data_IF_883985571251
#
_entry.id   IF_883985571251
#
_cell.length_a   1.000
_cell.length_b   1.000
_cell.length_c   1.000
_cell.angle_alpha   90.00
_cell.angle_beta   90.00
_cell.angle_gamma   90.00
#
_symmetry.space_group_name_H-M   'P 1'
#
loop_
_entity.id
_entity.type
_entity.pdbx_description
1 polymer ?
2 non-polymer ?
3 non-polymer ?
4 water ?
#
# COMPACT_ATOMS: atom_id res chain seq x y z
N UNK A 12 -5.66 8.29 24.35
CA UNK A 12 -4.86 8.09 23.12
C UNK A 12 -4.38 9.44 22.66
N UNK A 13 -3.09 9.72 22.87
CA UNK A 13 -2.56 11.03 22.54
C UNK A 13 -2.36 11.18 21.04
N UNK A 14 -2.64 12.36 20.50
CA UNK A 14 -2.43 12.59 19.06
C UNK A 14 -0.98 12.32 18.65
N UNK A 15 -0.79 11.81 17.42
CA UNK A 15 0.56 11.51 16.96
C UNK A 15 1.31 12.76 16.51
N UNK A 16 2.63 12.80 16.72
CA UNK A 16 3.47 13.97 16.41
C UNK A 16 3.71 14.12 14.91
N UNK A 17 4.49 15.14 14.54
CA UNK A 17 4.84 15.33 13.13
C UNK A 17 6.33 15.66 13.03
N UNK A 18 7.04 14.87 12.23
CA UNK A 18 8.47 15.05 12.04
C UNK A 18 8.67 15.88 10.78
N UNK A 19 9.33 17.03 10.93
CA UNK A 19 9.66 17.87 9.79
C UNK A 19 10.98 17.43 9.23
N UNK A 20 10.99 17.16 7.93
CA UNK A 20 12.21 16.72 7.27
C UNK A 20 12.79 17.74 6.32
N UNK A 21 11.97 18.66 5.80
CA UNK A 21 12.52 19.68 4.90
C UNK A 21 11.46 20.76 4.74
N UNK A 22 11.91 22.00 4.59
CA UNK A 22 11.00 23.13 4.54
C UNK A 22 10.32 23.24 3.18
N UNK A 23 9.15 23.87 3.18
CA UNK A 23 8.41 24.07 1.96
C UNK A 23 9.11 25.08 1.06
N UNK A 24 9.12 24.81 -0.23
CA UNK A 24 9.70 25.76 -1.18
C UNK A 24 8.57 26.58 -1.83
N UNK A 25 8.54 27.92 -1.71
CA UNK A 25 9.59 28.79 -1.19
C UNK A 25 9.53 28.87 0.34
N UNK A 29 6.90 22.48 -6.49
CA UNK A 29 6.04 23.62 -6.27
C UNK A 29 4.62 23.20 -5.86
N UNK A 30 4.25 21.91 -5.96
CA UNK A 30 2.97 21.44 -5.45
C UNK A 30 3.19 20.57 -4.22
N UNK A 31 2.41 20.83 -3.16
CA UNK A 31 2.49 19.99 -1.96
C UNK A 31 1.17 19.25 -1.74
N UNK A 32 1.27 18.01 -1.25
CA UNK A 32 0.07 17.25 -0.96
C UNK A 32 0.43 16.14 0.02
N UNK A 33 -0.59 15.56 0.64
CA UNK A 33 -0.35 14.55 1.66
C UNK A 33 -0.89 13.21 1.17
N UNK A 34 -0.28 12.14 1.67
CA UNK A 34 -0.63 10.78 1.29
C UNK A 34 -0.73 9.95 2.56
N UNK A 35 -1.83 9.22 2.69
CA UNK A 35 -2.02 8.25 3.77
C UNK A 35 -1.92 6.83 3.22
N UNK A 36 -1.33 5.93 4.02
CA UNK A 36 -1.33 4.51 3.68
C UNK A 36 -1.77 3.76 4.94
N UNK A 37 -2.79 2.90 4.85
CA UNK A 37 -3.40 2.36 6.07
C UNK A 37 -4.08 1.04 5.80
N UNK A 38 -3.66 0.00 6.52
CA UNK A 38 -4.33 -1.28 6.47
C UNK A 38 -5.29 -1.30 7.66
N UNK A 39 -6.61 -1.32 7.38
CA UNK A 39 -7.59 -1.06 8.45
C UNK A 39 -7.90 -2.30 9.28
N UNK A 40 -7.37 -3.46 8.89
CA UNK A 40 -7.70 -4.80 9.44
C UNK A 40 -9.17 -5.15 9.17
N UNK A 41 -9.41 -6.02 8.18
CA UNK A 41 -10.80 -6.28 7.84
C UNK A 41 -11.46 -7.17 8.89
N UNK A 42 -12.79 -7.09 8.94
CA UNK A 42 -13.57 -7.83 9.93
C UNK A 42 -13.30 -9.31 9.83
N UNK A 43 -13.11 -9.82 8.61
CA UNK A 43 -12.95 -11.28 8.44
C UNK A 43 -11.74 -11.80 9.18
N UNK A 44 -10.69 -11.00 9.26
CA UNK A 44 -9.45 -11.43 9.87
C UNK A 44 -9.32 -11.03 11.33
N UNK A 45 -10.27 -10.25 11.87
CA UNK A 45 -10.22 -9.78 13.25
C UNK A 45 -10.86 -10.78 14.21
N UNK A 46 -10.14 -11.86 14.41
CA UNK A 46 -10.60 -13.03 15.17
C UNK A 46 -9.93 -13.12 16.53
N UNK A 47 -10.63 -13.75 17.48
CA UNK A 47 -10.03 -14.08 18.77
C UNK A 47 -8.81 -14.98 18.63
N UNK A 48 -8.79 -15.84 17.61
CA UNK A 48 -7.60 -16.67 17.41
C UNK A 48 -6.36 -15.82 17.19
N UNK A 49 -6.46 -14.76 16.39
CA UNK A 49 -5.28 -13.97 16.05
C UNK A 49 -5.04 -12.81 17.00
N UNK A 50 -6.09 -12.33 17.66
CA UNK A 50 -6.02 -11.09 18.42
C UNK A 50 -6.73 -11.30 19.74
N UNK A 51 -6.46 -12.45 20.36
CA UNK A 51 -7.09 -12.85 21.62
C UNK A 51 -6.82 -11.90 22.76
N UNK A 52 -5.79 -11.08 22.65
CA UNK A 52 -5.48 -10.11 23.70
C UNK A 52 -6.38 -8.89 23.64
N UNK A 53 -7.16 -8.76 22.57
CA UNK A 53 -8.13 -7.68 22.42
C UNK A 53 -9.51 -8.21 22.73
N UNK A 54 -10.23 -7.63 23.69
CA UNK A 54 -11.60 -8.08 24.00
C UNK A 54 -12.50 -8.04 22.77
N UNK A 55 -13.47 -8.96 22.75
CA UNK A 55 -14.36 -9.10 21.60
C UNK A 55 -15.07 -7.81 21.27
N UNK A 56 -15.50 -7.06 22.28
CA UNK A 56 -16.28 -5.86 22.00
C UNK A 56 -15.44 -4.80 21.29
N UNK A 57 -14.12 -4.79 21.50
CA UNK A 57 -13.21 -3.86 20.82
C UNK A 57 -12.70 -4.40 19.49
N UNK A 58 -12.88 -5.69 19.24
CA UNK A 58 -12.59 -6.27 17.93
C UNK A 58 -13.74 -6.09 16.98
N UNK A 59 -14.96 -6.08 17.51
CA UNK A 59 -16.18 -6.00 16.73
C UNK A 59 -16.11 -4.85 15.72
N UNK A 60 -16.58 -5.10 14.49
CA UNK A 60 -16.50 -4.09 13.41
C UNK A 60 -17.34 -2.87 13.73
N UNK A 61 -18.49 -3.06 14.38
CA UNK A 61 -19.32 -1.87 14.64
C UNK A 61 -18.62 -0.91 15.59
N UNK A 62 -17.71 -1.44 16.41
CA UNK A 62 -16.90 -0.62 17.30
C UNK A 62 -15.68 -0.08 16.56
N UNK A 63 -14.93 -0.97 15.89
CA UNK A 63 -13.65 -0.60 15.28
C UNK A 63 -13.83 0.34 14.12
N UNK A 64 -14.93 0.22 13.37
CA UNK A 64 -15.03 1.06 12.19
C UNK A 64 -15.10 2.53 12.59
N UNK A 65 -15.59 2.81 13.80
CA UNK A 65 -15.60 4.20 14.25
C UNK A 65 -14.17 4.71 14.40
N UNK A 66 -13.30 3.94 15.08
CA UNK A 66 -11.92 4.38 15.25
C UNK A 66 -11.20 4.46 13.90
N UNK A 67 -11.53 3.56 12.98
CA UNK A 67 -10.91 3.60 11.66
C UNK A 67 -11.29 4.89 10.95
N UNK A 68 -12.57 5.22 10.94
CA UNK A 68 -12.99 6.45 10.28
C UNK A 68 -12.43 7.68 10.97
N UNK A 69 -12.36 7.66 12.31
CA UNK A 69 -11.76 8.80 12.99
C UNK A 69 -10.30 8.99 12.55
N UNK A 70 -9.52 7.90 12.49
CA UNK A 70 -8.12 8.00 12.05
C UNK A 70 -8.02 8.61 10.67
N UNK A 71 -8.86 8.14 9.75
CA UNK A 71 -8.84 8.65 8.38
C UNK A 71 -9.25 10.10 8.35
N UNK A 72 -10.32 10.47 9.05
CA UNK A 72 -10.74 11.87 9.04
C UNK A 72 -9.66 12.76 9.65
N UNK A 73 -9.08 12.32 10.76
CA UNK A 73 -8.08 13.14 11.43
C UNK A 73 -6.87 13.35 10.56
N UNK A 74 -6.46 12.32 9.81
CA UNK A 74 -5.28 12.50 8.97
C UNK A 74 -5.56 13.43 7.82
N UNK A 75 -6.79 13.44 7.32
CA UNK A 75 -7.22 14.45 6.33
C UNK A 75 -6.29 14.49 5.10
N UNK A 76 -5.89 13.31 4.64
CA UNK A 76 -4.88 13.23 3.58
C UNK A 76 -5.48 13.56 2.22
N UNK A 77 -4.66 14.23 1.39
CA UNK A 77 -5.13 14.54 0.04
C UNK A 77 -5.36 13.29 -0.75
N UNK A 78 -4.56 12.26 -0.51
CA UNK A 78 -4.67 10.96 -1.18
C UNK A 78 -4.59 9.90 -0.11
N UNK A 79 -5.49 8.90 -0.20
CA UNK A 79 -5.59 7.84 0.81
C UNK A 79 -5.50 6.50 0.10
N UNK A 80 -4.60 5.63 0.55
CA UNK A 80 -4.51 4.26 0.06
C UNK A 80 -4.83 3.35 1.23
N UNK A 81 -5.91 2.55 1.10
CA UNK A 81 -6.30 1.63 2.17
C UNK A 81 -6.13 0.20 1.67
N UNK A 82 -5.79 -0.69 2.60
CA UNK A 82 -5.82 -2.12 2.35
C UNK A 82 -6.79 -2.76 3.35
N UNK A 83 -7.21 -3.98 3.05
CA UNK A 83 -8.14 -4.73 3.84
C UNK A 83 -9.53 -4.06 3.86
N UNK A 84 -9.94 -3.44 2.75
CA UNK A 84 -11.26 -2.81 2.68
C UNK A 84 -12.22 -3.88 2.16
N UNK A 85 -13.19 -4.26 2.99
CA UNK A 85 -14.20 -5.22 2.59
C UNK A 85 -15.13 -4.60 1.56
N UNK A 86 -15.49 -5.37 0.54
CA UNK A 86 -16.30 -4.86 -0.56
C UNK A 86 -17.54 -4.10 -0.06
N UNK A 87 -18.38 -4.73 0.77
CA UNK A 87 -19.60 -4.03 1.15
C UNK A 87 -19.27 -2.78 1.95
N UNK A 88 -18.15 -2.79 2.68
CA UNK A 88 -17.80 -1.62 3.48
C UNK A 88 -17.30 -0.48 2.61
N UNK A 89 -16.63 -0.77 1.50
CA UNK A 89 -16.30 0.34 0.61
C UNK A 89 -17.57 1.08 0.20
N UNK A 90 -18.59 0.34 -0.20
CA UNK A 90 -19.76 1.00 -0.77
C UNK A 90 -20.70 1.57 0.28
N UNK A 91 -20.75 1.02 1.50
CA UNK A 91 -21.69 1.56 2.48
C UNK A 91 -21.05 2.44 3.55
N UNK A 92 -19.73 2.37 3.73
CA UNK A 92 -19.05 3.14 4.79
C UNK A 92 -18.00 4.05 4.20
N UNK A 93 -16.92 3.51 3.63
CA UNK A 93 -15.78 4.37 3.28
C UNK A 93 -16.11 5.38 2.20
N UNK A 94 -16.62 4.94 1.04
CA UNK A 94 -16.93 5.89 -0.02
C UNK A 94 -17.98 6.93 0.39
N UNK A 95 -19.14 6.55 0.96
CA UNK A 95 -20.12 7.60 1.30
C UNK A 95 -19.57 8.63 2.26
N UNK A 96 -18.88 8.16 3.30
CA UNK A 96 -18.37 9.09 4.30
C UNK A 96 -17.29 10.00 3.69
N UNK A 97 -16.38 9.43 2.90
CA UNK A 97 -15.30 10.25 2.34
C UNK A 97 -15.80 11.15 1.22
N UNK A 98 -16.87 10.74 0.53
CA UNK A 98 -17.53 11.67 -0.41
C UNK A 98 -17.93 12.94 0.32
N UNK A 99 -18.46 12.80 1.52
CA UNK A 99 -18.82 13.97 2.30
C UNK A 99 -17.62 14.83 2.66
N UNK A 100 -16.41 14.27 2.74
CA UNK A 100 -15.20 15.06 3.01
C UNK A 100 -14.52 15.53 1.73
N UNK A 101 -15.20 15.41 0.59
CA UNK A 101 -14.69 15.90 -0.69
C UNK A 101 -13.82 14.93 -1.46
N UNK A 102 -13.95 13.62 -1.22
CA UNK A 102 -13.15 12.64 -1.95
C UNK A 102 -13.99 11.91 -2.97
N UNK A 103 -13.33 11.42 -4.03
CA UNK A 103 -13.83 10.30 -4.80
C UNK A 103 -12.88 9.14 -4.59
N UNK A 104 -13.23 7.96 -5.11
CA UNK A 104 -12.45 6.78 -4.80
C UNK A 104 -12.52 5.75 -5.90
N UNK A 105 -11.53 4.88 -5.88
CA UNK A 105 -11.50 3.68 -6.73
C UNK A 105 -11.18 2.46 -5.87
N UNK A 106 -11.93 1.37 -6.04
CA UNK A 106 -11.82 0.19 -5.23
C UNK A 106 -11.81 -1.03 -6.13
N UNK A 107 -10.97 -1.99 -5.82
CA UNK A 107 -11.14 -3.34 -6.42
C UNK A 107 -10.99 -4.36 -5.33
N UNK A 108 -11.84 -5.38 -5.28
CA UNK A 108 -11.63 -6.49 -4.35
C UNK A 108 -10.70 -7.51 -4.96
N UNK A 109 -10.10 -8.32 -4.09
CA UNK A 109 -9.54 -9.57 -4.61
C UNK A 109 -10.63 -10.52 -5.11
N UNK A 110 -10.21 -11.56 -5.83
CA UNK A 110 -11.02 -12.78 -6.06
C UNK A 110 -12.23 -12.59 -6.96
N UNK A 111 -12.24 -11.54 -7.77
CA UNK A 111 -13.29 -11.37 -8.78
C UNK A 111 -13.60 -12.65 -9.52
N UNK A 112 -12.55 -13.34 -9.98
CA UNK A 112 -12.73 -14.52 -10.84
C UNK A 112 -13.14 -15.76 -10.08
N UNK A 113 -13.02 -15.73 -8.74
CA UNK A 113 -13.39 -16.89 -7.96
C UNK A 113 -14.90 -16.97 -7.80
N UNK A 114 -15.42 -18.17 -7.92
CA UNK A 114 -16.84 -18.40 -7.74
C UNK A 114 -17.15 -18.44 -6.25
N UNK A 115 -18.24 -17.79 -5.84
CA UNK A 115 -18.64 -17.75 -4.43
C UNK A 115 -20.04 -17.20 -4.35
N UNK A 116 -20.62 -17.29 -3.17
CA UNK A 116 -21.98 -16.84 -2.98
C UNK A 116 -22.04 -15.32 -2.88
N UNK A 117 -23.27 -14.80 -3.03
CA UNK A 117 -23.56 -13.37 -2.88
C UNK A 117 -23.05 -12.85 -1.55
N UNK A 118 -23.23 -13.62 -0.48
CA UNK A 118 -22.86 -13.14 0.83
C UNK A 118 -21.35 -13.10 1.01
N UNK A 119 -20.65 -14.12 0.51
CA UNK A 119 -19.19 -14.10 0.62
C UNK A 119 -18.61 -12.98 -0.19
N UNK A 120 -19.23 -12.67 -1.33
CA UNK A 120 -18.70 -11.63 -2.19
C UNK A 120 -18.67 -10.29 -1.45
N UNK A 121 -19.66 -10.05 -0.58
CA UNK A 121 -19.70 -8.78 0.16
C UNK A 121 -18.53 -8.62 1.10
N UNK A 122 -17.94 -9.74 1.51
CA UNK A 122 -16.92 -9.71 2.54
C UNK A 122 -15.52 -9.93 2.00
N UNK A 123 -15.34 -10.01 0.68
CA UNK A 123 -13.99 -10.09 0.13
C UNK A 123 -13.33 -8.73 0.30
N UNK A 124 -12.06 -8.73 0.73
CA UNK A 124 -11.38 -7.44 0.88
C UNK A 124 -10.52 -7.09 -0.33
N UNK A 125 -10.15 -5.81 -0.42
CA UNK A 125 -9.29 -5.37 -1.51
C UNK A 125 -8.69 -4.02 -1.17
N UNK A 126 -8.25 -3.31 -2.20
CA UNK A 126 -7.53 -2.04 -2.07
C UNK A 126 -8.35 -0.89 -2.60
N UNK A 127 -8.30 0.24 -1.92
CA UNK A 127 -8.98 1.45 -2.38
C UNK A 127 -8.01 2.63 -2.38
N UNK A 128 -8.15 3.51 -3.35
CA UNK A 128 -7.46 4.80 -3.36
C UNK A 128 -8.51 5.88 -3.39
N UNK A 129 -8.43 6.83 -2.42
CA UNK A 129 -9.28 8.01 -2.44
C UNK A 129 -8.44 9.26 -2.71
N UNK A 130 -9.04 10.25 -3.35
CA UNK A 130 -8.35 11.51 -3.62
C UNK A 130 -9.33 12.66 -3.50
N UNK A 131 -8.84 13.82 -3.05
CA UNK A 131 -9.72 14.98 -2.91
C UNK A 131 -9.97 15.60 -4.28
N UNK A 132 -11.25 15.74 -4.65
CA UNK A 132 -11.57 16.13 -6.02
C UNK A 132 -11.28 17.59 -6.27
N UNK A 133 -11.15 18.38 -5.21
CA UNK A 133 -10.79 19.78 -5.45
C UNK A 133 -9.33 19.90 -5.91
N UNK A 134 -8.52 18.87 -5.66
CA UNK A 134 -7.11 18.89 -6.01
C UNK A 134 -6.72 17.97 -7.15
N UNK A 135 -7.45 16.89 -7.39
CA UNK A 135 -7.13 15.89 -8.41
C UNK A 135 -8.35 15.50 -9.21
N UNK A 136 -8.12 15.15 -10.48
CA UNK A 136 -9.14 14.58 -11.35
C UNK A 136 -8.64 13.25 -11.84
N UNK A 137 -9.50 12.24 -11.75
CA UNK A 137 -9.19 10.89 -12.22
C UNK A 137 -9.08 10.85 -13.74
N UNK A 138 -7.99 10.29 -14.25
CA UNK A 138 -7.81 10.12 -15.69
C UNK A 138 -7.98 8.66 -16.09
N UNK A 139 -7.36 7.74 -15.35
CA UNK A 139 -7.52 6.31 -15.59
C UNK A 139 -7.50 5.57 -14.28
N UNK A 140 -8.02 4.35 -14.28
CA UNK A 140 -7.97 3.48 -13.10
C UNK A 140 -7.69 2.08 -13.61
N UNK A 141 -7.00 1.30 -12.79
CA UNK A 141 -6.45 0.02 -13.22
C UNK A 141 -6.47 -0.95 -12.06
N UNK A 142 -6.72 -2.21 -12.33
CA UNK A 142 -6.53 -3.26 -11.31
C UNK A 142 -5.45 -4.21 -11.84
N UNK A 143 -4.48 -4.56 -10.99
CA UNK A 143 -3.43 -5.50 -11.37
C UNK A 143 -3.69 -6.82 -10.64
N UNK A 144 -3.96 -7.89 -11.42
CA UNK A 144 -4.24 -9.22 -10.87
C UNK A 144 -2.96 -10.01 -10.90
N UNK A 145 -2.32 -10.12 -9.74
CA UNK A 145 -1.04 -10.81 -9.74
C UNK A 145 -1.17 -12.24 -10.21
N UNK A 146 -2.31 -12.90 -9.92
CA UNK A 146 -2.40 -14.30 -10.36
C UNK A 146 -2.50 -14.42 -11.88
N UNK A 147 -3.14 -13.46 -12.53
CA UNK A 147 -3.18 -13.50 -13.99
C UNK A 147 -1.82 -13.16 -14.57
N UNK A 148 -1.13 -12.19 -14.00
CA UNK A 148 0.18 -11.84 -14.56
C UNK A 148 1.15 -12.98 -14.36
N UNK A 149 1.09 -13.63 -13.21
CA UNK A 149 1.97 -14.77 -12.98
C UNK A 149 1.68 -15.88 -13.98
N UNK A 150 0.40 -16.20 -14.16
CA UNK A 150 0.01 -17.26 -15.10
C UNK A 150 0.55 -16.95 -16.48
N UNK A 151 0.37 -15.71 -16.93
CA UNK A 151 0.79 -15.31 -18.27
C UNK A 151 2.31 -15.34 -18.45
N UNK A 152 3.08 -15.21 -17.38
CA UNK A 152 4.54 -15.21 -17.44
C UNK A 152 5.17 -16.45 -16.82
N UNK A 153 4.47 -17.57 -16.81
CA UNK A 153 4.91 -18.73 -16.07
C UNK A 153 5.60 -19.78 -16.94
N UNK A 154 5.65 -19.57 -18.26
CA UNK A 154 6.21 -20.57 -19.17
C UNK A 154 7.60 -20.94 -18.74
N UNK A 155 7.83 -22.23 -18.51
CA UNK A 155 9.14 -22.65 -18.09
C UNK A 155 9.40 -22.61 -16.60
N UNK A 156 8.39 -22.32 -15.77
CA UNK A 156 8.64 -22.29 -14.33
C UNK A 156 7.48 -22.94 -13.58
N UNK A 157 7.71 -24.16 -13.05
CA UNK A 157 6.72 -24.75 -12.17
C UNK A 157 6.48 -23.89 -10.93
N UNK A 158 7.52 -23.26 -10.40
CA UNK A 158 7.34 -22.44 -9.21
C UNK A 158 6.42 -21.25 -9.48
N UNK A 159 6.55 -20.62 -10.65
CA UNK A 159 5.65 -19.52 -10.98
C UNK A 159 4.21 -19.99 -10.95
N UNK A 160 3.95 -21.17 -11.50
CA UNK A 160 2.57 -21.66 -11.52
C UNK A 160 2.15 -22.15 -10.13
N UNK A 161 3.01 -22.94 -9.46
CA UNK A 161 2.60 -23.56 -8.20
C UNK A 161 2.50 -22.56 -7.08
N UNK A 162 3.53 -21.70 -6.94
CA UNK A 162 3.56 -20.84 -5.76
C UNK A 162 3.01 -19.46 -6.02
N UNK A 163 3.21 -18.89 -7.21
CA UNK A 163 2.85 -17.48 -7.41
C UNK A 163 1.43 -17.32 -7.94
N UNK A 164 1.09 -18.11 -8.97
CA UNK A 164 -0.22 -17.96 -9.61
C UNK A 164 -1.33 -18.27 -8.63
N UNK A 165 -1.07 -19.15 -7.68
CA UNK A 165 -2.12 -19.61 -6.77
C UNK A 165 -2.45 -18.59 -5.69
N UNK A 166 -1.82 -17.43 -5.67
CA UNK A 166 -2.14 -16.41 -4.67
C UNK A 166 -2.90 -15.30 -5.39
N UNK A 167 -4.07 -14.89 -4.88
CA UNK A 167 -4.88 -13.96 -5.66
C UNK A 167 -4.80 -12.52 -5.12
N UNK A 168 -3.65 -12.14 -4.64
CA UNK A 168 -3.42 -10.75 -4.24
C UNK A 168 -3.48 -9.80 -5.44
N UNK A 169 -3.79 -8.53 -5.13
CA UNK A 169 -3.95 -7.52 -6.18
C UNK A 169 -3.30 -6.21 -5.76
N UNK A 170 -3.13 -5.35 -6.76
CA UNK A 170 -2.94 -3.93 -6.50
C UNK A 170 -3.86 -3.13 -7.40
N UNK A 171 -4.02 -1.83 -7.04
CA UNK A 171 -4.79 -0.93 -7.88
C UNK A 171 -3.92 0.29 -8.17
N UNK A 172 -4.23 1.00 -9.26
CA UNK A 172 -3.52 2.23 -9.56
C UNK A 172 -4.46 3.22 -10.21
N UNK A 173 -4.28 4.50 -9.92
CA UNK A 173 -5.02 5.54 -10.62
C UNK A 173 -4.03 6.52 -11.22
N UNK A 174 -4.36 7.02 -12.40
CA UNK A 174 -3.65 8.16 -12.97
C UNK A 174 -4.51 9.38 -12.67
N UNK A 175 -3.91 10.35 -12.00
CA UNK A 175 -4.61 11.57 -11.65
C UNK A 175 -3.98 12.77 -12.32
N UNK A 176 -4.84 13.74 -12.63
CA UNK A 176 -4.44 15.08 -13.00
C UNK A 176 -4.25 15.89 -11.72
N UNK A 177 -3.08 16.49 -11.55
CA UNK A 177 -2.82 17.40 -10.44
C UNK A 177 -3.22 18.80 -10.89
N UNK A 178 -4.18 19.41 -10.18
CA UNK A 178 -4.72 20.67 -10.68
C UNK A 178 -3.67 21.76 -10.61
N UNK A 179 -3.56 22.55 -11.70
CA UNK A 179 -2.51 23.57 -11.79
C UNK A 179 -2.54 24.55 -10.62
N UNK A 180 -3.72 24.84 -10.06
CA UNK A 180 -3.82 25.73 -8.92
C UNK A 180 -2.89 25.33 -7.78
N UNK A 181 -2.58 24.03 -7.65
CA UNK A 181 -1.71 23.61 -6.55
C UNK A 181 -0.26 24.05 -6.73
N UNK A 182 0.13 24.48 -7.93
CA UNK A 182 1.50 24.93 -8.18
C UNK A 182 1.60 26.45 -8.03
N UNK A 194 -1.04 19.86 -18.58
CA UNK A 194 -1.62 18.95 -17.57
C UNK A 194 -0.57 18.11 -16.84
N UNK A 195 -0.49 18.24 -15.53
CA UNK A 195 0.48 17.48 -14.74
C UNK A 195 -0.19 16.19 -14.28
N UNK A 196 0.45 15.06 -14.52
CA UNK A 196 -0.11 13.77 -14.13
C UNK A 196 0.65 13.19 -12.94
N UNK A 197 -0.04 12.29 -12.23
CA UNK A 197 0.50 11.60 -11.08
C UNK A 197 -0.15 10.23 -11.05
N UNK A 198 0.65 9.18 -10.90
CA UNK A 198 0.11 7.84 -10.71
C UNK A 198 0.25 7.47 -9.25
N UNK A 199 -0.84 7.03 -8.66
CA UNK A 199 -0.84 6.52 -7.29
C UNK A 199 -1.15 5.04 -7.38
N UNK A 200 -0.31 4.22 -6.77
CA UNK A 200 -0.52 2.78 -6.81
C UNK A 200 -0.62 2.26 -5.39
N UNK A 201 -1.40 1.21 -5.19
CA UNK A 201 -1.73 0.72 -3.85
C UNK A 201 -1.86 -0.79 -3.95
N UNK A 202 -1.02 -1.52 -3.22
CA UNK A 202 -1.04 -2.97 -3.32
C UNK A 202 -1.02 -3.59 -1.92
N UNK A 203 -1.44 -4.85 -1.85
CA UNK A 203 -1.39 -5.64 -0.63
C UNK A 203 -0.83 -7.02 -1.01
N UNK A 204 0.41 -7.31 -0.62
CA UNK A 204 1.05 -8.55 -1.05
C UNK A 204 0.69 -9.75 -0.16
N UNK A 205 1.00 -10.94 -0.65
CA UNK A 205 0.82 -12.17 0.12
C UNK A 205 1.58 -12.07 1.44
N UNK A 206 1.13 -12.82 2.44
CA UNK A 206 1.58 -12.51 3.81
C UNK A 206 2.65 -13.48 4.35
N UNK A 207 2.70 -14.73 3.89
CA UNK A 207 3.34 -15.82 4.61
C UNK A 207 4.84 -15.60 4.68
N UNK A 208 5.46 -15.60 5.87
CA UNK A 208 6.91 -15.38 5.96
C UNK A 208 7.71 -16.36 5.17
N UNK A 209 7.16 -17.54 4.84
CA UNK A 209 7.96 -18.53 4.12
C UNK A 209 7.88 -18.33 2.62
N UNK A 210 7.26 -17.24 2.18
CA UNK A 210 7.05 -17.01 0.76
C UNK A 210 7.64 -15.68 0.31
N UNK A 211 8.91 -15.41 0.69
CA UNK A 211 9.57 -14.19 0.24
C UNK A 211 9.63 -14.10 -1.28
N UNK A 212 9.71 -15.26 -1.96
CA UNK A 212 9.76 -15.28 -3.42
C UNK A 212 8.47 -14.75 -4.03
N UNK A 213 7.33 -15.21 -3.51
CA UNK A 213 6.05 -14.70 -3.99
C UNK A 213 5.93 -13.20 -3.75
N UNK A 214 6.32 -12.72 -2.56
CA UNK A 214 6.24 -11.30 -2.26
C UNK A 214 7.12 -10.48 -3.20
N UNK A 215 8.33 -10.99 -3.49
CA UNK A 215 9.22 -10.27 -4.40
C UNK A 215 8.66 -10.31 -5.82
N UNK A 216 8.19 -11.46 -6.28
CA UNK A 216 7.69 -11.53 -7.65
C UNK A 216 6.43 -10.65 -7.78
N UNK A 217 5.57 -10.69 -6.76
CA UNK A 217 4.37 -9.86 -6.79
C UNK A 217 4.74 -8.40 -6.90
N UNK A 218 5.80 -8.00 -6.21
CA UNK A 218 6.23 -6.60 -6.27
C UNK A 218 6.78 -6.26 -7.64
N UNK A 219 7.59 -7.15 -8.23
CA UNK A 219 8.09 -6.89 -9.59
C UNK A 219 6.96 -6.88 -10.58
N UNK A 220 6.00 -7.80 -10.45
CA UNK A 220 4.87 -7.76 -11.37
C UNK A 220 4.13 -6.44 -11.26
N UNK A 221 3.93 -5.94 -10.04
CA UNK A 221 3.17 -4.70 -9.87
C UNK A 221 3.90 -3.52 -10.49
N UNK A 222 5.19 -3.37 -10.17
CA UNK A 222 5.97 -2.26 -10.73
C UNK A 222 6.00 -2.35 -12.25
N UNK A 223 6.18 -3.57 -12.77
CA UNK A 223 6.22 -3.77 -14.21
C UNK A 223 4.90 -3.36 -14.83
N UNK A 224 3.78 -3.74 -14.21
CA UNK A 224 2.50 -3.39 -14.81
C UNK A 224 2.21 -1.89 -14.69
N UNK A 225 2.69 -1.27 -13.60
CA UNK A 225 2.53 0.18 -13.44
C UNK A 225 3.30 0.91 -14.54
N UNK A 226 4.51 0.45 -14.84
CA UNK A 226 5.26 1.07 -15.94
C UNK A 226 4.50 0.94 -17.26
N UNK A 227 3.87 -0.21 -17.52
CA UNK A 227 3.05 -0.37 -18.72
C UNK A 227 1.87 0.60 -18.72
N UNK A 228 1.23 0.77 -17.58
CA UNK A 228 0.19 1.78 -17.44
C UNK A 228 0.73 3.16 -17.79
N UNK A 229 1.92 3.49 -17.28
CA UNK A 229 2.51 4.82 -17.45
C UNK A 229 2.86 5.10 -18.90
N UNK A 230 3.31 4.08 -19.63
CA UNK A 230 3.58 4.25 -21.05
C UNK A 230 2.31 4.59 -21.83
N UNK A 231 1.18 4.07 -21.38
CA UNK A 231 -0.05 4.34 -22.11
C UNK A 231 -0.77 5.58 -21.60
N UNK A 232 -0.37 6.14 -20.46
CA UNK A 232 -0.84 7.46 -20.06
C UNK A 232 -0.13 8.59 -20.80
N UNK A 233 1.08 8.34 -21.30
CA UNK A 233 1.86 9.38 -21.98
C UNK A 233 1.55 9.48 -23.46
N UNK A 234 1.19 8.37 -24.11
CA UNK A 234 1.01 8.33 -25.56
C UNK A 234 -0.36 8.83 -26.02
N UNK A 235 -1.06 9.58 -25.17
CA UNK A 235 -2.43 10.02 -25.43
C UNK A 235 -2.49 11.54 -25.57
N UNK A 236 -2.52 12.08 -26.80
CA UNK A 236 -2.76 13.52 -27.02
C UNK A 236 -4.14 13.96 -26.52
N UNK A 244 8.51 7.72 -18.48
CA UNK A 244 9.46 7.92 -17.38
C UNK A 244 9.15 9.25 -16.70
N UNK A 245 8.41 10.09 -17.42
CA UNK A 245 8.22 11.48 -17.06
C UNK A 245 7.15 11.72 -16.00
N UNK A 246 6.43 10.69 -15.57
CA UNK A 246 5.27 10.87 -14.69
C UNK A 246 5.64 10.38 -13.30
N UNK A 247 5.47 11.20 -12.26
CA UNK A 247 5.81 10.77 -10.91
C UNK A 247 4.95 9.61 -10.44
N UNK A 248 5.51 8.77 -9.55
CA UNK A 248 4.83 7.63 -8.96
C UNK A 248 4.86 7.80 -7.44
N UNK A 249 3.71 7.59 -6.79
CA UNK A 249 3.60 7.35 -5.36
C UNK A 249 3.05 5.92 -5.20
N UNK A 250 3.81 5.08 -4.55
CA UNK A 250 3.47 3.66 -4.39
C UNK A 250 3.21 3.40 -2.92
N UNK A 251 1.97 3.11 -2.57
CA UNK A 251 1.59 2.70 -1.22
C UNK A 251 1.42 1.20 -1.15
N UNK A 252 1.87 0.57 -0.05
CA UNK A 252 1.59 -0.87 -0.03
C UNK A 252 1.75 -1.43 1.36
N UNK A 253 0.97 -2.49 1.66
CA UNK A 253 1.31 -3.42 2.72
C UNK A 253 2.08 -4.52 2.00
N UNK A 254 3.39 -4.47 2.07
CA UNK A 254 4.25 -5.42 1.37
C UNK A 254 4.51 -6.68 2.17
N UNK A 255 4.14 -6.71 3.44
CA UNK A 255 4.38 -7.88 4.27
C UNK A 255 5.84 -8.27 4.21
N UNK A 256 6.69 -7.28 4.12
CA UNK A 256 8.14 -7.43 3.93
C UNK A 256 8.84 -6.42 4.81
N UNK A 257 9.85 -6.86 5.57
CA UNK A 257 10.63 -5.99 6.41
C UNK A 257 11.61 -5.18 5.57
N UNK A 258 12.16 -4.09 6.14
CA UNK A 258 13.07 -3.24 5.34
C UNK A 258 14.31 -3.95 4.82
N UNK A 259 14.71 -5.11 5.37
CA UNK A 259 15.92 -5.82 4.92
C UNK A 259 15.63 -6.88 3.85
N UNK A 260 14.47 -6.86 3.26
CA UNK A 260 14.01 -7.88 2.35
C UNK A 260 14.39 -7.57 0.90
N UNK A 261 14.31 -8.60 0.05
CA UNK A 261 14.51 -8.39 -1.37
C UNK A 261 13.49 -7.43 -1.97
N UNK A 262 12.24 -7.51 -1.48
CA UNK A 262 11.19 -6.57 -1.89
C UNK A 262 11.64 -5.12 -1.72
N UNK A 263 12.10 -4.78 -0.51
CA UNK A 263 12.43 -3.38 -0.27
C UNK A 263 13.72 -3.01 -0.99
N UNK A 264 14.65 -3.94 -1.11
CA UNK A 264 15.86 -3.65 -1.87
C UNK A 264 15.52 -3.40 -3.34
N UNK A 265 14.62 -4.21 -3.90
CA UNK A 265 14.23 -4.01 -5.30
C UNK A 265 13.58 -2.63 -5.49
N UNK A 266 12.66 -2.25 -4.58
CA UNK A 266 12.02 -0.93 -4.69
C UNK A 266 13.00 0.23 -4.44
N UNK A 267 13.94 0.08 -3.50
CA UNK A 267 14.79 1.20 -3.09
C UNK A 267 15.99 1.40 -3.99
N UNK A 268 16.45 0.35 -4.67
CA UNK A 268 17.70 0.41 -5.42
C UNK A 268 17.48 0.24 -6.92
N UNK A 269 16.25 0.34 -7.38
CA UNK A 269 16.00 0.28 -8.80
C UNK A 269 16.21 -1.07 -9.42
N UNK A 270 16.33 -2.11 -8.61
CA UNK A 270 16.47 -3.45 -9.16
C UNK A 270 16.95 -4.43 -8.11
N UNK A 271 17.11 -5.67 -8.56
CA UNK A 271 17.54 -6.76 -7.69
C UNK A 271 18.21 -7.83 -8.56
N UNK A 272 19.15 -8.56 -7.96
CA UNK A 272 19.79 -9.62 -8.70
C UNK A 272 18.83 -10.79 -8.91
N UNK A 273 18.93 -11.44 -10.07
CA UNK A 273 18.02 -12.55 -10.29
C UNK A 273 18.41 -13.79 -9.50
N UNK A 274 19.48 -13.72 -8.71
CA UNK A 274 19.86 -14.82 -7.83
C UNK A 274 19.71 -14.44 -6.37
N UNK A 275 19.00 -13.34 -6.09
CA UNK A 275 18.74 -12.96 -4.72
C UNK A 275 18.19 -14.13 -3.92
N UNK A 276 18.69 -14.26 -2.69
CA UNK A 276 18.26 -15.31 -1.77
C UNK A 276 16.76 -15.40 -1.67
N UNK A 277 16.05 -14.28 -1.72
CA UNK A 277 14.61 -14.34 -1.51
C UNK A 277 13.88 -15.07 -2.62
N UNK A 278 14.54 -15.37 -3.75
CA UNK A 278 13.87 -16.08 -4.83
C UNK A 278 13.77 -17.57 -4.58
N UNK A 279 14.39 -18.07 -3.52
CA UNK A 279 14.14 -19.40 -2.98
C UNK A 279 14.20 -20.49 -4.03
N UNK A 280 14.84 -20.25 -5.16
CA UNK A 280 14.99 -21.23 -6.23
C UNK A 280 13.63 -21.73 -6.77
N UNK A 281 13.44 -21.70 -8.08
CA UNK A 281 14.36 -21.11 -9.04
C UNK A 281 14.63 -19.59 -8.86
N UNK A 282 15.89 -19.29 -8.54
CA UNK A 282 16.46 -17.96 -8.57
C UNK A 282 16.60 -17.50 -10.02
N UNK A 283 17.55 -18.08 -10.75
CA UNK A 283 17.99 -17.60 -12.06
C UNK A 283 17.00 -17.88 -13.19
N UNK A 284 15.71 -18.02 -12.89
CA UNK A 284 14.74 -18.36 -13.92
C UNK A 284 14.60 -17.22 -14.92
N UNK A 285 14.61 -17.56 -16.21
CA UNK A 285 14.49 -16.53 -17.23
C UNK A 285 13.15 -15.81 -17.20
N UNK A 286 12.15 -16.39 -16.55
CA UNK A 286 10.83 -15.80 -16.53
C UNK A 286 10.80 -14.49 -15.75
N UNK A 287 11.71 -14.30 -14.80
CA UNK A 287 11.78 -13.05 -14.05
C UNK A 287 12.08 -11.85 -14.95
N UNK A 288 12.81 -12.04 -16.05
CA UNK A 288 13.16 -10.91 -16.89
C UNK A 288 11.95 -10.32 -17.61
N UNK A 289 10.86 -11.08 -17.69
CA UNK A 289 9.59 -10.54 -18.22
C UNK A 289 9.18 -9.26 -17.47
N UNK A 290 9.59 -9.10 -16.22
CA UNK A 290 9.23 -7.92 -15.44
C UNK A 290 10.37 -6.93 -15.36
N UNK A 291 11.42 -7.13 -16.15
CA UNK A 291 12.76 -6.75 -15.82
C UNK A 291 13.30 -5.50 -16.44
N UNK A 292 12.43 -4.57 -16.82
CA UNK A 292 12.88 -3.25 -17.26
C UNK A 292 11.76 -2.22 -17.25
N UNK A 300 24.31 -9.57 -17.49
CA UNK A 300 23.12 -8.92 -16.95
C UNK A 300 22.84 -9.37 -15.50
N UNK A 301 21.80 -10.15 -15.32
CA UNK A 301 21.49 -10.78 -14.06
C UNK A 301 20.65 -9.93 -13.13
N UNK A 302 20.33 -8.70 -13.50
CA UNK A 302 19.56 -7.82 -12.63
C UNK A 302 18.21 -7.54 -13.27
N UNK A 303 17.16 -7.73 -12.49
CA UNK A 303 15.83 -7.27 -12.86
C UNK A 303 15.76 -5.82 -12.42
N UNK A 304 15.52 -4.91 -13.35
CA UNK A 304 15.56 -3.49 -13.01
C UNK A 304 14.22 -2.81 -13.25
N UNK A 305 14.07 -1.65 -12.61
CA UNK A 305 13.03 -0.71 -12.95
C UNK A 305 13.63 0.69 -12.92
N UNK A 306 12.96 1.63 -13.57
CA UNK A 306 13.56 2.95 -13.71
C UNK A 306 12.88 4.02 -12.88
N UNK A 307 12.14 3.64 -11.84
CA UNK A 307 11.31 4.61 -11.12
C UNK A 307 12.06 5.42 -10.08
N UNK A 308 13.28 5.03 -9.70
CA UNK A 308 14.09 5.75 -8.69
C UNK A 308 13.24 6.14 -7.48
N UNK A 309 12.83 5.12 -6.76
CA UNK A 309 11.92 5.30 -5.63
C UNK A 309 12.70 5.48 -4.33
N UNK A 310 12.05 6.16 -3.37
CA UNK A 310 12.59 6.34 -2.04
C UNK A 310 11.44 6.20 -1.05
N UNK A 311 11.71 5.65 0.12
CA UNK A 311 10.65 5.47 1.10
C UNK A 311 10.51 6.74 1.94
N UNK A 312 9.27 7.19 2.15
CA UNK A 312 9.06 8.42 2.92
C UNK A 312 9.56 8.30 4.35
N UNK A 313 9.54 7.10 4.93
CA UNK A 313 9.93 6.88 6.33
C UNK A 313 11.30 6.26 6.49
N UNK A 314 12.17 6.34 5.48
CA UNK A 314 13.44 5.65 5.62
C UNK A 314 14.24 6.24 6.77
N UNK A 315 15.13 5.41 7.32
CA UNK A 315 15.85 5.64 8.59
C UNK A 315 14.92 5.41 9.79
N UNK A 316 14.14 4.33 9.71
CA UNK A 316 13.31 3.78 10.80
C UNK A 316 12.64 4.87 11.64
N UNK A 317 12.03 5.84 10.96
CA UNK A 317 11.34 6.90 11.69
C UNK A 317 10.12 6.37 12.45
N UNK A 318 9.51 5.29 11.97
CA UNK A 318 8.60 4.48 12.79
C UNK A 318 9.27 3.16 13.09
N UNK A 319 9.32 2.70 14.35
CA UNK A 319 9.94 1.39 14.60
C UNK A 319 9.09 0.22 14.11
N UNK A 320 7.79 0.43 13.92
CA UNK A 320 6.96 -0.61 13.34
C UNK A 320 5.73 0.01 12.69
N UNK A 321 5.14 -0.74 11.75
CA UNK A 321 3.85 -0.39 11.20
C UNK A 321 2.79 -1.43 11.50
N UNK A 322 3.17 -2.70 11.67
CA UNK A 322 2.28 -3.75 12.14
C UNK A 322 2.71 -4.04 13.58
N UNK A 323 1.74 -4.06 14.52
CA UNK A 323 2.09 -4.13 15.94
C UNK A 323 1.15 -5.14 16.59
N UNK A 324 1.63 -6.38 16.76
CA UNK A 324 0.88 -7.44 17.41
C UNK A 324 1.75 -8.09 18.46
N UNK A 325 1.11 -8.95 19.23
CA UNK A 325 1.88 -9.59 20.30
C UNK A 325 3.02 -10.41 19.70
N UNK A 326 2.72 -11.15 18.63
CA UNK A 326 3.68 -12.08 18.04
C UNK A 326 4.65 -11.42 17.06
N UNK A 327 4.26 -10.30 16.44
CA UNK A 327 5.07 -9.69 15.40
C UNK A 327 4.92 -8.17 15.44
N UNK A 328 6.06 -7.47 15.52
CA UNK A 328 6.09 -6.00 15.37
C UNK A 328 7.14 -5.68 14.34
N UNK A 329 6.80 -4.91 13.31
CA UNK A 329 7.84 -4.54 12.37
C UNK A 329 7.28 -3.61 11.32
N UNK A 330 8.19 -3.02 10.55
CA UNK A 330 7.82 -2.18 9.42
C UNK A 330 7.54 -3.08 8.22
N UNK A 331 6.27 -3.11 7.77
CA UNK A 331 5.91 -3.86 6.58
C UNK A 331 5.00 -3.06 5.65
N UNK A 332 4.64 -1.84 6.04
CA UNK A 332 3.88 -0.92 5.20
C UNK A 332 4.78 0.23 4.77
N UNK A 333 4.56 0.73 3.55
CA UNK A 333 5.47 1.73 2.99
C UNK A 333 4.71 2.72 2.10
N UNK A 334 5.21 3.94 2.06
CA UNK A 334 4.91 4.91 1.01
C UNK A 334 6.23 5.20 0.30
N UNK A 335 6.31 4.80 -0.96
CA UNK A 335 7.46 5.09 -1.81
C UNK A 335 7.11 6.20 -2.81
N UNK A 336 8.10 7.03 -3.16
CA UNK A 336 7.88 8.13 -4.09
C UNK A 336 9.04 8.29 -5.05
N UNK A 337 8.75 8.82 -6.25
CA UNK A 337 9.75 9.18 -7.24
C UNK A 337 10.66 10.30 -6.71
N UNK A 338 11.90 9.96 -6.37
CA UNK A 338 12.78 10.93 -5.73
C UNK A 338 13.27 11.98 -6.71
N UNK A 339 13.10 11.77 -8.01
CA UNK A 339 13.49 12.80 -8.95
C UNK A 339 12.37 13.79 -9.23
N UNK A 340 11.16 13.53 -8.73
CA UNK A 340 10.03 14.43 -8.92
C UNK A 340 9.58 15.10 -7.64
N UNK A 341 9.83 14.47 -6.49
CA UNK A 341 9.22 14.85 -5.23
C UNK A 341 10.23 14.89 -4.09
N UNK A 342 10.05 15.86 -3.20
CA UNK A 342 10.69 15.91 -1.90
C UNK A 342 9.71 15.45 -0.83
N UNK A 343 10.26 14.90 0.25
CA UNK A 343 9.50 14.61 1.47
C UNK A 343 9.65 15.78 2.41
N UNK A 344 8.53 16.44 2.72
CA UNK A 344 8.61 17.53 3.68
C UNK A 344 8.45 17.07 5.12
N UNK A 345 7.72 15.99 5.35
CA UNK A 345 7.51 15.56 6.71
C UNK A 345 6.66 14.31 6.72
N UNK A 346 6.62 13.68 7.89
CA UNK A 346 5.83 12.48 8.07
C UNK A 346 5.15 12.54 9.45
N UNK A 347 4.12 11.72 9.62
CA UNK A 347 3.47 11.55 10.91
C UNK A 347 4.27 10.53 11.71
N UNK A 348 4.86 10.95 12.82
CA UNK A 348 5.65 10.02 13.58
C UNK A 348 4.82 8.98 14.33
N UNK A 349 5.49 8.04 14.97
CA UNK A 349 4.81 6.96 15.70
C UNK A 349 4.02 7.45 16.89
N UNK A 350 3.00 6.68 17.25
CA UNK A 350 2.35 6.82 18.55
C UNK A 350 3.39 6.77 19.65
N UNK A 351 3.27 7.67 20.64
CA UNK A 351 4.26 7.79 21.70
C UNK A 351 4.50 6.45 22.40
N UNK A 352 5.72 5.91 22.41
CA UNK A 352 5.93 4.56 22.94
C UNK A 352 5.79 4.50 24.45
N UNK A 353 6.04 5.62 25.15
CA UNK A 353 5.81 5.61 26.61
C UNK A 353 4.34 5.45 26.91
N UNK A 354 3.47 5.89 26.00
CA UNK A 354 2.04 5.72 26.21
C UNK A 354 1.66 4.25 26.11
N UNK A 355 2.22 3.54 25.11
CA UNK A 355 2.01 2.10 25.03
C UNK A 355 2.57 1.38 26.25
N UNK A 356 3.72 1.84 26.76
CA UNK A 356 4.29 1.21 27.95
C UNK A 356 3.38 1.43 29.16
N UNK A 357 2.99 2.68 29.41
CA UNK A 357 2.20 2.96 30.60
C UNK A 357 0.89 2.18 30.58
N UNK A 358 0.32 1.98 29.41
CA UNK A 358 -0.93 1.25 29.26
C UNK A 358 -0.76 -0.23 29.02
N UNK A 359 0.47 -0.76 29.13
CA UNK A 359 0.68 -2.20 28.99
C UNK A 359 0.15 -2.75 27.66
N UNK A 360 0.29 -1.99 26.59
CA UNK A 360 -0.24 -2.43 25.28
C UNK A 360 0.87 -3.16 24.52
N UNK A 361 0.73 -4.48 24.38
CA UNK A 361 1.74 -5.33 23.76
C UNK A 361 1.37 -5.73 22.36
N UNK A 362 0.18 -5.39 21.93
CA UNK A 362 -0.28 -5.69 20.59
C UNK A 362 -1.56 -4.95 20.30
N UNK A 363 -1.88 -4.86 19.00
CA UNK A 363 -3.05 -4.15 18.52
C UNK A 363 -3.85 -5.12 17.62
N UNK A 364 -5.16 -4.88 17.43
CA UNK A 364 -5.90 -3.76 18.04
C UNK A 364 -6.13 -3.83 19.53
N UNK A 365 -6.69 -2.72 20.02
CA UNK A 365 -6.86 -2.42 21.43
C UNK A 365 -8.09 -1.51 21.50
N UNK A 366 -8.78 -1.46 22.65
CA UNK A 366 -9.94 -0.55 22.74
C UNK A 366 -9.66 0.84 22.19
N UNK A 367 -8.42 1.30 22.27
CA UNK A 367 -8.10 2.63 21.77
C UNK A 367 -7.35 2.66 20.45
N UNK A 368 -7.02 1.50 19.88
CA UNK A 368 -6.30 1.49 18.60
C UNK A 368 -7.00 0.49 17.67
N UNK A 369 -7.60 0.94 16.57
CA UNK A 369 -8.61 0.11 15.91
C UNK A 369 -8.07 -0.83 14.84
N UNK A 370 -6.76 -0.84 14.62
CA UNK A 370 -6.17 -1.74 13.61
C UNK A 370 -4.89 -2.31 14.19
N UNK A 371 -4.47 -3.48 13.70
CA UNK A 371 -3.13 -3.92 14.03
C UNK A 371 -2.06 -3.25 13.19
N UNK A 372 -2.40 -2.34 12.28
CA UNK A 372 -1.39 -1.51 11.60
C UNK A 372 -1.58 -0.07 12.02
N UNK A 373 -0.47 0.67 12.13
CA UNK A 373 -0.54 2.12 12.29
C UNK A 373 -0.58 2.76 10.91
N UNK A 374 -1.30 3.87 10.81
CA UNK A 374 -1.31 4.55 9.53
C UNK A 374 0.02 5.23 9.27
N UNK A 375 0.32 5.41 7.97
CA UNK A 375 1.47 6.19 7.50
C UNK A 375 0.90 7.45 6.90
N UNK A 376 1.56 8.61 7.12
CA UNK A 376 1.08 9.84 6.53
C UNK A 376 2.29 10.69 6.17
N UNK A 377 2.40 11.12 4.92
CA UNK A 377 3.54 11.96 4.53
C UNK A 377 3.07 13.15 3.71
N UNK A 378 3.83 14.24 3.79
CA UNK A 378 3.64 15.42 2.95
C UNK A 378 4.75 15.44 1.91
N UNK A 379 4.37 15.37 0.64
CA UNK A 379 5.31 15.40 -0.48
C UNK A 379 5.24 16.73 -1.19
N UNK A 380 6.33 17.05 -1.90
CA UNK A 380 6.46 18.30 -2.65
C UNK A 380 6.82 17.93 -4.08
N UNK A 381 5.91 18.20 -5.02
CA UNK A 381 6.11 17.79 -6.41
C UNK A 381 6.65 18.97 -7.20
N UNK A 382 7.76 18.74 -7.90
CA UNK A 382 8.37 19.70 -8.79
C UNK A 382 8.25 19.20 -10.23
N UNK A 383 7.36 19.74 -11.07
CA UNK A 383 7.21 19.29 -12.45
C UNK A 383 8.51 19.35 -13.24
#
# INVERSE_FOLDING_TARGET
>A
MLDNLAVHPEQLPPRPWITLKERDQILPSASFTVMCYNVLCDKYATRQLYGYCPSWALNWEYRKKGIMEEIVNCDADIISLQEVETEQYFTLFLPALKERGYDGFFSPKSRAKIMSEQERKHVDGCAIFFKTEKFTLVQKHTVEFNQVAMANSDGSEAMLNRVMTKDNIGVAVVLEVHKELFGAGMKPIHAADKQLLIVANAHMHWDPEYSDVKLIQTMMFVSEVKNILEKASSRPGSPTADPNSIPLVLCADLNSLPDSGVVEYLSNGGVADNHKDFKELRYNECLMNFSCNGKNGSSEGRITHGFQLKSAYENNLMPYTNYTFDFKGVIDYIFYSKTHMNVLGVLGPLDPQWLVENNITGCPHPHIPSDHFSLLTQLELHPPLLPLVNGVHLPNRR
#
